data_IF_598691901025
#
_entry.id   IF_598691901025
#
_cell.length_a   1.000
_cell.length_b   1.000
_cell.length_c   1.000
_cell.angle_alpha   90.00
_cell.angle_beta   90.00
_cell.angle_gamma   90.00
#
_symmetry.space_group_name_H-M   'P 1'
#
loop_
_entity.id
_entity.type
_entity.pdbx_description
1 polymer ?
#
# COMPACT_ATOMS: atom_id res chain seq x y z
N UNK A 1 -11.16 15.06 -4.12
CA UNK A 1 -11.10 13.53 -3.51
C UNK A 1 -10.04 12.86 -3.81
N UNK A 2 -9.29 12.34 -3.06
CA UNK A 2 -7.96 11.85 -2.69
C UNK A 2 -8.25 10.49 -3.09
N UNK A 3 -6.60 10.21 -3.99
CA UNK A 3 -6.79 8.68 -4.32
C UNK A 3 -6.68 7.53 -3.14
N UNK A 4 -7.74 6.96 -2.84
CA UNK A 4 -7.91 5.66 -2.20
C UNK A 4 -7.13 4.49 -2.92
N UNK A 5 -6.42 3.70 -2.08
CA UNK A 5 -5.63 2.72 -2.32
C UNK A 5 -5.80 1.41 -1.79
N UNK A 6 -5.89 0.12 -2.34
CA UNK A 6 -5.98 -1.58 -2.16
C UNK A 6 -4.61 -2.39 -1.42
N UNK A 7 -4.52 -2.95 -0.79
CA UNK A 7 -3.84 -4.11 -0.76
C UNK A 7 -3.64 -4.65 -1.58
N UNK A 8 -2.20 -5.14 -1.41
CA UNK A 8 -1.72 -5.97 -2.76
C UNK A 8 -2.01 -7.57 -2.59
N UNK A 9 -1.68 -7.72 -1.35
CA UNK A 9 -1.59 -9.12 -0.93
C UNK A 9 -3.40 -9.27 -0.52
N UNK A 10 -3.55 -10.89 -0.78
CA UNK A 10 -4.91 -11.55 -0.09
C UNK A 10 -4.96 -11.15 1.33
N UNK A 11 -3.66 -11.00 1.90
CA UNK A 11 -4.19 -10.30 3.55
C UNK A 11 -4.61 -9.39 3.87
N UNK A 12 -6.34 -9.14 4.26
CA UNK A 12 -7.04 -7.45 4.44
C UNK A 12 -6.60 -7.07 5.73
N UNK A 13 -6.13 -7.40 6.69
CA UNK A 13 -5.92 -6.97 7.87
C UNK A 13 -4.95 -6.55 8.30
N UNK A 14 -4.60 -5.42 8.95
CA UNK A 14 -3.46 -4.37 9.85
C UNK A 14 -3.01 -5.39 10.63
N UNK A 15 -1.75 -6.09 10.35
CA UNK A 15 -1.21 -7.00 11.59
C UNK A 15 0.19 -6.30 11.39
N UNK A 16 1.32 -6.47 12.16
CA UNK A 16 2.33 -6.20 12.70
C UNK A 16 3.26 -6.68 10.75
N UNK A 17 2.83 -7.99 10.85
CA UNK A 17 3.17 -8.50 8.97
C UNK A 17 3.31 -8.01 8.06
N UNK A 18 1.54 -7.40 8.20
CA UNK A 18 1.30 -6.68 6.54
C UNK A 18 1.21 -4.89 6.77
N UNK A 19 2.75 -4.57 7.72
CA UNK A 19 2.67 -3.06 7.51
C UNK A 19 2.92 -3.02 6.13
N UNK A 20 2.36 -1.51 5.86
CA UNK A 20 2.69 -1.27 4.41
C UNK A 20 2.88 0.57 4.64
N UNK A 21 3.46 0.95 3.37
CA UNK A 21 4.05 2.64 3.14
C UNK A 21 3.28 2.98 1.86
N UNK A 22 3.52 4.25 2.21
CA UNK A 22 2.59 4.87 0.57
C UNK A 22 3.63 5.04 -0.07
N UNK A 23 4.09 5.22 -1.53
CA UNK A 23 4.88 5.44 -2.36
C UNK A 23 4.49 6.20 -3.33
N UNK A 24 4.95 6.80 -3.88
CA UNK A 24 4.76 7.44 -5.27
C UNK A 24 5.48 7.40 -6.14
N UNK A 25 5.13 6.51 -7.32
CA UNK A 25 6.10 5.51 -8.69
C UNK A 25 6.35 6.83 -9.51
N UNK A 26 7.63 6.44 -10.28
CA UNK A 26 7.74 7.42 -11.00
C UNK A 26 6.74 7.68 -12.48
N UNK A 27 6.02 7.00 -12.48
CA UNK A 27 4.44 6.81 -13.64
C UNK A 27 3.49 7.87 -12.72
N UNK A 28 3.60 8.36 -11.66
CA UNK A 28 2.92 9.51 -10.59
C UNK A 28 1.47 8.81 -9.61
N UNK A 29 1.64 7.17 -9.90
CA UNK A 29 0.68 6.63 -8.96
C UNK A 29 1.06 6.35 -7.46
N UNK A 30 -0.21 6.62 -6.63
CA UNK A 30 0.31 6.30 -5.19
C UNK A 30 0.27 4.56 -5.31
N UNK A 31 1.05 3.85 -4.45
CA UNK A 31 0.78 2.10 -4.18
C UNK A 31 1.15 2.22 -3.06
N UNK A 32 0.57 1.30 -2.26
CA UNK A 32 1.24 0.26 -1.02
C UNK A 32 2.22 -0.81 -1.10
N UNK A 33 3.30 -0.29 -0.78
CA UNK A 33 4.55 -1.28 -0.61
C UNK A 33 4.51 -1.73 0.85
N UNK A 34 4.69 -3.28 0.67
CA UNK A 34 5.06 -3.97 2.45
C UNK A 34 6.41 -3.76 2.85
N UNK A 35 6.51 -2.99 4.21
CA UNK A 35 7.29 -2.63 4.79
C UNK A 35 8.23 -4.31 5.11
N UNK A 36 9.24 -4.90 4.98
CA UNK A 36 9.69 -5.46 5.37
C UNK A 36 10.46 -5.29 7.08
#
# INVERSE_FOLDING_TARGET
MAQRLTYRKRHSYATKSNQTRVLKTPGGRLIYQTAK
#
